data_IF_563741521550
#
_entry.id   IF_563741521550
#
_cell.length_a   1.000
_cell.length_b   1.000
_cell.length_c   1.000
_cell.angle_alpha   90.00
_cell.angle_beta   90.00
_cell.angle_gamma   90.00
#
_symmetry.space_group_name_H-M   'P 1'
#
loop_
_entity.id
_entity.type
_entity.pdbx_description
1 polymer ?
#
# COMPACT_ATOMS: atom_id res chain seq x y z
N UNK A 1 -4.46 -11.34 -4.02
CA UNK A 1 -4.05 -10.40 -4.81
C UNK A 1 -2.68 -9.68 -4.77
N UNK A 2 -1.39 -10.03 -5.92
CA UNK A 2 -0.50 -9.41 -5.62
C UNK A 2 -0.14 -8.16 -6.06
N UNK A 3 0.92 -7.16 -5.30
CA UNK A 3 1.29 -5.98 -6.22
C UNK A 3 1.43 -6.07 -7.43
N UNK A 4 1.80 -6.96 -8.32
CA UNK A 4 2.33 -6.95 -9.68
C UNK A 4 0.98 -6.89 -10.25
N UNK A 5 -0.31 -7.89 -9.85
CA UNK A 5 -1.48 -7.96 -10.53
C UNK A 5 -2.76 -6.11 -10.14
N UNK A 6 -1.76 -5.60 -9.32
CA UNK A 6 -2.76 -4.03 -9.20
C UNK A 6 -2.06 -3.16 -9.61
N UNK A 7 -0.59 -3.52 -10.12
CA UNK A 7 0.03 -2.72 -11.28
C UNK A 7 -0.62 -3.01 -12.44
N UNK A 8 -0.79 -3.96 -13.08
CA UNK A 8 -1.16 -4.25 -14.37
C UNK A 8 -2.76 -3.62 -14.30
N UNK A 9 -3.84 -4.00 -13.31
CA UNK A 9 -4.72 -2.66 -13.36
C UNK A 9 -4.51 -1.45 -13.45
N UNK A 10 -3.68 -1.09 -12.79
CA UNK A 10 -3.00 0.56 -12.34
C UNK A 10 -2.73 1.04 -13.50
N UNK A 11 -2.38 0.26 -14.66
CA UNK A 11 -1.42 0.18 -15.37
C UNK A 11 -2.57 0.49 -16.66
N UNK A 12 -3.74 -0.08 -16.52
CA UNK A 12 -4.85 -0.16 -17.66
C UNK A 12 -5.45 1.34 -17.36
N UNK A 13 -5.63 2.04 -16.36
CA UNK A 13 -6.31 3.42 -15.91
C UNK A 13 -5.10 4.01 -15.19
N UNK A 14 -4.00 4.99 -15.59
CA UNK A 14 -2.97 5.39 -14.82
C UNK A 14 -3.60 6.61 -14.04
N UNK A 15 -5.19 7.39 -14.62
CA UNK A 15 -5.31 8.50 -14.13
C UNK A 15 -6.32 8.52 -13.11
N UNK A 16 -6.27 7.27 -12.44
CA UNK A 16 -6.91 7.36 -11.34
C UNK A 16 -6.14 7.27 -9.85
N UNK A 17 -6.20 7.34 -8.88
CA UNK A 17 -6.04 7.44 -7.67
C UNK A 17 -5.88 6.04 -7.24
N UNK A 18 -4.76 4.90 -7.75
CA UNK A 18 -4.69 3.59 -6.74
C UNK A 18 -3.86 3.62 -5.71
N UNK A 19 -4.18 3.05 -5.02
CA UNK A 19 -4.26 2.34 -3.60
C UNK A 19 -4.18 1.27 -2.85
N UNK A 20 -3.02 0.70 -2.43
CA UNK A 20 -2.52 -0.84 -1.86
C UNK A 20 -2.80 -0.64 -0.59
N UNK A 21 -3.42 -1.35 0.56
CA UNK A 21 -3.86 -1.35 1.82
C UNK A 21 -3.42 -2.86 2.28
N UNK A 22 -2.42 -3.34 2.50
CA UNK A 22 -1.73 -3.79 2.56
C UNK A 22 -2.09 -4.24 4.81
N UNK A 23 -3.42 -4.44 5.14
CA UNK A 23 -3.62 -4.86 6.03
C UNK A 23 -3.38 -6.51 6.49
N UNK A 24 -2.88 -6.53 7.55
CA UNK A 24 -1.75 -8.20 8.53
C UNK A 24 -2.25 -7.49 10.20
N UNK A 25 -2.44 -8.83 10.27
CA UNK A 25 -2.73 -8.57 12.36
C UNK A 25 -2.05 -8.00 12.78
N UNK A 26 -0.64 -7.72 12.65
CA UNK A 26 -0.15 -7.08 13.25
C UNK A 26 0.62 -6.11 12.52
N UNK A 27 0.23 -5.24 11.57
CA UNK A 27 1.17 -4.26 11.02
C UNK A 27 -0.26 -4.10 9.68
N UNK A 28 -0.02 -2.52 9.65
CA UNK A 28 -1.15 -1.67 8.44
C UNK A 28 0.00 -1.51 7.53
N UNK A 29 -0.19 -1.63 5.85
CA UNK A 29 0.63 -0.74 5.27
C UNK A 29 0.14 -0.10 3.86
N UNK A 30 -0.06 1.15 3.76
CA UNK A 30 -0.39 2.04 2.60
C UNK A 30 0.50 2.49 1.92
N UNK A 31 0.12 1.87 0.43
CA UNK A 31 1.32 2.52 -0.70
C UNK A 31 -0.31 3.13 -1.61
N UNK A 32 0.72 4.28 -2.31
CA UNK A 32 -0.08 5.01 -3.03
C UNK A 32 0.41 4.56 -4.73
N UNK A 33 0.22 4.96 -5.40
CA UNK A 33 0.81 4.57 -6.77
C UNK A 33 0.87 6.52 -7.12
N UNK A 34 2.41 6.70 -7.77
CA UNK A 34 2.59 7.86 -7.77
C UNK A 34 3.55 7.79 -9.50
N UNK A 35 3.37 6.77 -9.96
CA UNK A 35 3.92 6.62 -11.41
C UNK A 35 3.47 5.03 -11.98
N UNK A 36 4.13 5.03 -13.17
CA UNK A 36 4.48 3.76 -13.67
C UNK A 36 5.51 2.78 -12.85
N UNK A 37 4.97 1.52 -11.91
CA UNK A 37 5.19 0.92 -11.28
C UNK A 37 6.13 1.74 -9.94
N UNK A 38 5.80 2.43 -9.50
CA UNK A 38 6.37 3.24 -8.36
C UNK A 38 5.11 3.09 -7.34
N UNK A 39 5.23 2.38 -6.23
CA UNK A 39 4.29 2.52 -5.73
C UNK A 39 5.09 3.26 -4.00
N UNK A 40 4.76 4.28 -3.55
CA UNK A 40 4.93 4.95 -1.99
C UNK A 40 4.70 4.17 -1.13
N UNK A 41 5.28 3.73 -0.14
CA UNK A 41 4.58 3.58 0.89
C UNK A 41 4.43 5.38 1.86
N UNK A 42 3.24 5.21 1.93
CA UNK A 42 3.22 6.57 3.07
C UNK A 42 2.68 6.81 4.21
N UNK A 43 2.37 5.08 4.46
CA UNK A 43 1.79 5.17 5.79
C UNK A 43 2.06 3.66 6.55
N UNK A 44 2.58 3.44 7.81
CA UNK A 44 3.10 2.41 7.82
C UNK A 44 2.40 2.09 9.31
N UNK A 45 1.62 1.54 9.87
CA UNK A 45 1.19 0.88 11.19
C UNK A 45 1.98 -0.12 11.36
N UNK A 46 2.87 -0.27 12.42
CA UNK A 46 3.42 -1.56 13.10
C UNK A 46 2.48 -1.63 14.73
N UNK A 47 1.80 -2.63 14.48
CA UNK A 47 0.97 -3.05 15.28
C UNK A 47 1.69 -3.75 16.68
N UNK A 48 2.40 -2.48 17.16
CA UNK A 48 3.33 -2.28 18.38
C UNK A 48 2.17 -2.53 19.69
N UNK A 49 1.76 -3.25 19.94
CA UNK A 49 1.15 -3.66 21.62
C UNK A 49 2.60 -3.47 22.12
N UNK A 50 3.29 -2.79 22.82
CA UNK A 50 3.52 -2.71 24.16
C UNK A 50 4.70 -1.57 24.51
N UNK A 51 3.78 -0.92 25.60
CA UNK A 51 4.28 -0.02 26.73
C UNK A 51 5.37 1.10 26.43
N UNK A 52 4.92 2.52 27.29
CA UNK A 52 5.59 3.45 28.17
C UNK A 52 4.78 4.90 27.72
N UNK A 53 4.47 5.47 28.65
CA UNK A 53 4.60 5.51 30.11
C UNK A 53 3.55 5.92 31.13
#
# INVERSE_FOLDING_TARGET
>A
MTVQQAEVLAAQDPNHDWRIHLIAPLSECHYQRQGKELWVLYKKDKGSHNTSV
#
